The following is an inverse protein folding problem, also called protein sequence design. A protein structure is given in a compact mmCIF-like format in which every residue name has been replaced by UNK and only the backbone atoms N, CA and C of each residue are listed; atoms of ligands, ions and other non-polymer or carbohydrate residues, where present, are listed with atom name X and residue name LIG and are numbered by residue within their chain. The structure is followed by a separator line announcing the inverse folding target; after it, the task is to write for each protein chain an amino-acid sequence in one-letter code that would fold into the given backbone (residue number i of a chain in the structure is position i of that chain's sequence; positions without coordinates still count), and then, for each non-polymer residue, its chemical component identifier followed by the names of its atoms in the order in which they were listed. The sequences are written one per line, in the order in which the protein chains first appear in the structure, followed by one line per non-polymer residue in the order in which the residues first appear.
data_IF_985448865507
#
_entry.id   IF_985448865507
#
_cell.length_a   1.000
_cell.length_b   1.000
_cell.length_c   1.000
_cell.angle_alpha   90.00
_cell.angle_beta   90.00
_cell.angle_gamma   90.00
#
_symmetry.space_group_name_H-M   'P 1'
#
loop_
_entity.id
_entity.type
_entity.pdbx_description
1 polymer ?
#
# COMPACT_ATOMS: atom_id res chain seq x y z
N UNK A 1 -1.82 60.61 24.85
CA UNK A 1 -2.19 59.01 25.05
C UNK A 1 -0.92 58.68 24.21
N UNK A 2 0.35 58.07 25.15
CA UNK A 2 1.35 57.64 24.29
C UNK A 2 1.98 56.01 24.89
N UNK A 3 1.32 55.52 23.77
CA UNK A 3 1.52 54.08 24.02
C UNK A 3 3.04 54.16 23.98
N UNK A 4 3.39 53.32 25.08
CA UNK A 4 4.69 53.16 25.35
C UNK A 4 5.54 51.75 24.20
N UNK A 5 6.65 52.50 23.44
CA UNK A 5 7.81 52.04 23.02
C UNK A 5 7.76 50.28 23.19
N UNK A 6 7.36 50.27 24.39
CA UNK A 6 7.84 48.55 24.76
C UNK A 6 6.96 47.61 24.82
N UNK A 7 5.65 48.21 24.58
CA UNK A 7 4.93 47.34 23.96
C UNK A 7 4.84 46.78 22.31
N UNK A 8 5.21 47.12 21.90
CA UNK A 8 5.63 47.25 20.31
C UNK A 8 6.50 46.16 19.82
N UNK A 9 7.49 46.26 21.19
CA UNK A 9 8.69 45.14 21.08
C UNK A 9 8.25 44.01 20.92
N UNK A 10 7.26 43.25 21.82
CA UNK A 10 6.88 42.22 22.28
C UNK A 10 5.78 41.67 20.91
N UNK A 11 4.90 42.24 21.13
CA UNK A 11 4.06 41.84 19.38
C UNK A 11 4.78 41.40 18.43
N UNK A 12 6.03 42.08 17.81
CA UNK A 12 6.92 41.77 16.57
C UNK A 12 8.41 40.62 16.81
N UNK A 13 8.09 40.13 18.04
CA UNK A 13 8.61 39.08 18.41
C UNK A 13 7.97 37.75 18.48
N UNK A 14 6.27 38.04 18.42
CA UNK A 14 5.88 36.45 18.82
C UNK A 14 5.43 36.52 17.45
N UNK A 15 5.19 37.35 16.53
CA UNK A 15 4.50 37.61 14.75
C UNK A 15 5.75 36.48 14.26
N UNK A 16 7.27 36.30 14.13
CA UNK A 16 8.33 35.79 13.73
C UNK A 16 8.25 33.88 14.23
N UNK A 17 8.01 33.72 15.52
CA UNK A 17 8.03 32.79 16.09
C UNK A 17 6.59 31.53 15.72
N UNK A 18 5.74 32.01 15.20
CA UNK A 18 4.33 31.70 14.50
C UNK A 18 4.69 30.90 12.56
N UNK A 19 5.79 31.36 12.33
CA UNK A 19 6.08 31.20 11.24
C UNK A 19 6.69 29.75 10.58
N UNK A 20 7.24 28.94 11.65
CA UNK A 20 8.29 28.33 11.24
C UNK A 20 7.52 26.40 11.40
N UNK A 21 6.08 26.29 11.87
CA UNK A 21 5.40 25.16 11.47
C UNK A 21 4.61 25.05 10.54
N UNK A 22 4.83 26.02 9.31
CA UNK A 22 4.10 25.38 7.71
C UNK A 22 4.94 25.00 6.89
N UNK A 23 5.66 23.56 7.60
CA UNK A 23 6.16 23.15 6.47
C UNK A 23 5.84 21.35 7.08
N UNK A 24 4.35 21.61 7.63
CA UNK A 24 3.59 20.27 7.79
C UNK A 24 3.25 19.79 6.31
N UNK A 25 4.36 19.22 5.44
CA UNK A 25 3.65 18.45 3.98
C UNK A 25 2.94 17.40 4.91
N UNK A 26 1.89 17.34 3.62
CA UNK A 26 0.61 16.17 3.93
C UNK A 26 1.47 14.60 4.43
N UNK A 27 1.17 14.64 5.07
CA UNK A 27 1.57 13.42 6.16
C UNK A 27 1.31 12.24 5.07
N UNK A 28 2.39 11.57 4.71
CA UNK A 28 2.15 10.71 3.80
C UNK A 28 1.31 9.66 3.32
N UNK A 29 0.23 9.45 3.17
CA UNK A 29 -1.10 8.95 2.86
C UNK A 29 -1.16 7.59 2.29
N UNK A 30 -0.52 7.32 2.44
CA UNK A 30 0.25 5.65 1.94
C UNK A 30 0.90 4.33 3.32
N UNK A 31 1.34 5.53 3.90
CA UNK A 31 2.55 4.54 4.99
C UNK A 31 1.62 4.58 5.92
N UNK A 32 2.14 2.54 6.40
CA UNK A 32 1.46 2.14 7.26
C UNK A 32 1.55 0.19 7.02
N UNK A 33 0.85 -0.56 8.30
CA UNK A 33 0.72 -2.07 7.77
C UNK A 33 -0.57 -1.76 7.99
N UNK A 34 -0.70 -2.72 6.73
CA UNK A 34 -2.30 -2.99 6.31
C UNK A 34 -2.83 -4.57 6.46
N UNK A 35 -3.66 -4.66 6.52
CA UNK A 35 -4.45 -6.29 6.09
C UNK A 35 -5.56 -6.36 5.02
N UNK A 36 -6.03 -7.46 4.25
CA UNK A 36 -7.09 -7.27 3.49
C UNK A 36 -8.80 -8.00 4.30
N UNK A 37 -9.17 -6.73 4.37
CA UNK A 37 -10.67 -7.23 4.80
C UNK A 37 -11.72 -7.47 4.13
N UNK A 38 -12.54 -7.57 3.94
CA UNK A 38 -14.36 -8.23 3.70
C UNK A 38 -14.93 -6.89 3.36
N UNK A 39 -14.88 -6.43 2.35
CA UNK A 39 -16.32 -5.69 1.55
C UNK A 39 -16.48 -4.25 1.68
N UNK A 40 -17.30 -3.75 1.28
CA UNK A 40 -17.53 -1.72 1.91
C UNK A 40 -17.17 -1.48 3.46
N UNK A 41 -17.44 -2.27 3.82
CA UNK A 41 -17.10 -1.92 5.68
C UNK A 41 -16.21 -2.46 6.03
N UNK A 42 -14.83 -2.54 5.39
CA UNK A 42 -13.50 -3.09 5.92
C UNK A 42 -13.43 -3.89 7.10
N UNK A 43 -14.48 -4.86 7.09
CA UNK A 43 -14.81 -5.97 8.06
C UNK A 43 -13.73 -7.11 8.63
N UNK A 44 -12.98 -6.84 9.66
CA UNK A 44 -12.26 -8.22 10.13
C UNK A 44 -12.89 -9.48 9.65
N UNK A 45 -12.48 -10.27 8.90
CA UNK A 45 -12.98 -11.35 8.86
C UNK A 45 -11.75 -12.18 8.09
N UNK A 46 -12.48 -13.56 8.73
CA UNK A 46 -11.28 -14.90 7.63
C UNK A 46 -12.40 -15.29 6.66
N UNK A 47 -11.45 -15.74 5.87
CA UNK A 47 -11.92 -16.56 4.71
C UNK A 47 -11.61 -15.70 3.49
N UNK A 48 -10.76 -14.75 3.06
CA UNK A 48 -9.98 -14.23 2.28
C UNK A 48 -9.14 -15.35 1.61
N UNK A 49 -9.64 -15.57 0.20
CA UNK A 49 -8.29 -16.43 -0.26
C UNK A 49 -7.21 -16.53 -0.45
N UNK A 50 -6.47 -17.38 0.03
CA UNK A 50 -4.64 -17.42 0.08
C UNK A 50 -3.81 -16.32 -0.20
N UNK A 51 -3.76 -15.84 -1.19
CA UNK A 51 -3.72 -15.09 -2.25
C UNK A 51 -3.70 -13.47 -2.32
N UNK A 52 -4.75 -13.15 -1.30
CA UNK A 52 -5.22 -12.18 -0.87
C UNK A 52 -5.31 -11.49 0.78
N UNK A 53 -5.10 -12.94 1.42
CA UNK A 53 -5.18 -12.85 3.00
C UNK A 53 -3.65 -12.67 2.76
N UNK A 54 -3.12 -11.04 2.79
CA UNK A 54 -1.87 -10.57 2.89
C UNK A 54 -1.82 -9.73 4.02
N UNK A 55 -0.19 -9.02 3.94
CA UNK A 55 0.11 -8.01 4.94
C UNK A 55 0.75 -7.39 4.48
N UNK A 56 1.03 -6.12 4.30
CA UNK A 56 1.02 -5.24 3.45
C UNK A 56 2.05 -3.95 4.43
N UNK A 57 3.23 -3.66 4.41
CA UNK A 57 3.98 -3.10 5.09
C UNK A 57 4.39 -1.59 4.09
N UNK A 58 4.11 -0.04 3.86
CA UNK A 58 4.83 0.57 3.41
C UNK A 58 5.24 1.24 4.29
N UNK A 59 6.15 1.95 3.54
CA UNK A 59 6.90 3.64 4.28
C UNK A 59 7.50 3.89 3.46
N UNK A 60 7.69 5.34 3.66
CA UNK A 60 8.41 5.99 3.16
C UNK A 60 9.73 6.24 2.67
N UNK A 61 10.55 5.69 1.80
CA UNK A 61 12.03 5.76 1.14
C UNK A 61 12.88 7.02 1.65
N UNK A 62 12.69 8.23 1.21
CA UNK A 62 12.47 9.44 0.77
C UNK A 62 11.93 10.17 1.26
N UNK A 63 11.53 10.59 2.40
CA UNK A 63 10.83 11.99 3.53
C UNK A 63 10.49 12.81 2.60
N UNK A 64 12.23 13.43 2.10
CA UNK A 64 12.54 14.89 2.22
C UNK A 64 12.31 15.16 0.37
N UNK A 65 12.28 13.86 -0.44
CA UNK A 65 11.90 14.89 -1.80
C UNK A 65 10.62 15.21 -1.43
N UNK A 66 10.39 16.21 -2.98
CA UNK A 66 8.97 16.56 -3.26
C UNK A 66 7.91 15.63 -3.26
N UNK A 67 8.49 14.54 -3.79
CA UNK A 67 7.22 13.43 -4.38
C UNK A 67 8.22 12.55 -3.42
N UNK A 68 7.60 11.53 -2.68
CA UNK A 68 8.06 10.88 -1.66
C UNK A 68 8.03 9.34 -2.39
N UNK A 69 9.24 8.78 -2.39
CA UNK A 69 9.24 7.44 -2.87
C UNK A 69 8.66 6.54 -1.76
N UNK A 70 8.14 5.73 -1.73
CA UNK A 70 6.88 4.84 -1.37
C UNK A 70 8.11 3.19 -1.18
N UNK A 71 8.08 2.50 -0.32
CA UNK A 71 8.38 1.28 -0.67
C UNK A 71 7.46 0.36 0.32
N UNK A 72 7.46 -0.89 -0.59
CA UNK A 72 6.23 -2.04 0.53
C UNK A 72 6.65 -3.08 0.41
N UNK A 73 6.81 -3.76 1.64
CA UNK A 73 7.03 -5.55 1.72
C UNK A 73 5.49 -5.91 1.92
N UNK A 74 5.41 -6.86 1.14
CA UNK A 74 4.32 -7.79 0.64
C UNK A 74 4.48 -9.50 1.46
N UNK A 75 3.51 -9.58 2.45
CA UNK A 75 3.65 -11.17 3.15
C UNK A 75 2.31 -11.75 2.92
N UNK A 76 2.30 -12.86 2.20
CA UNK A 76 1.17 -13.86 2.05
C UNK A 76 2.33 -15.44 1.70
N UNK A 77 0.99 -16.01 2.65
CA UNK A 77 1.41 -17.73 2.44
C UNK A 77 1.34 -17.90 0.83
N UNK A 78 0.46 -17.49 -0.12
CA UNK A 78 0.15 -17.62 -1.43
C UNK A 78 1.40 -17.78 -2.24
N UNK A 79 2.79 -16.55 -1.70
CA UNK A 79 3.92 -16.75 -2.55
C UNK A 79 4.59 -17.24 -1.96
N UNK A 80 4.81 -18.32 -1.05
CA UNK A 80 5.96 -18.82 -0.30
C UNK A 80 6.39 -17.89 1.50
N UNK A 81 7.17 -18.86 1.93
CA UNK A 81 7.31 -17.88 3.35
C UNK A 81 8.26 -16.75 3.32
N UNK A 82 8.23 -15.71 2.39
CA UNK A 82 9.36 -14.96 2.81
C UNK A 82 8.34 -13.24 2.02
N UNK A 83 8.69 -12.49 2.74
CA UNK A 83 8.34 -10.87 2.37
C UNK A 83 9.00 -10.65 0.83
N UNK A 84 8.34 -10.47 0.13
CA UNK A 84 8.86 -9.71 -1.06
C UNK A 84 8.92 -8.06 -0.74
N UNK A 85 9.64 -7.40 -1.36
CA UNK A 85 9.59 -5.72 -1.56
C UNK A 85 9.65 -4.92 -2.78
N UNK A 86 9.14 -3.75 -3.24
CA UNK A 86 9.22 -3.11 -3.75
C UNK A 86 8.82 -1.76 -3.92
N UNK A 87 9.44 -1.02 -4.78
CA UNK A 87 9.33 0.42 -4.82
C UNK A 87 7.96 0.41 -5.52
N UNK A 88 7.39 1.73 -5.16
CA UNK A 88 6.37 2.32 -5.20
C UNK A 88 6.27 3.61 -6.42
N UNK A 89 5.35 3.54 -7.32
CA UNK A 89 5.06 4.65 -8.29
C UNK A 89 3.87 5.29 -8.19
N UNK A 90 4.06 6.44 -8.12
CA UNK A 90 2.46 7.61 -7.94
C UNK A 90 2.16 8.00 -9.26
N UNK A 91 1.02 7.22 -9.15
CA UNK A 91 0.36 7.84 -10.61
C UNK A 91 -0.75 8.43 -9.79
N UNK A 92 -0.89 10.01 -10.22
CA UNK A 92 -2.02 11.13 -9.79
C UNK A 92 -2.46 10.92 -8.04
N UNK A 93 -3.43 10.00 -7.54
CA UNK A 93 -3.39 9.92 -6.32
C UNK A 93 -3.83 7.86 -5.80
N UNK A 94 -3.18 7.54 -7.06
CA UNK A 94 -3.18 6.15 -7.32
C UNK A 94 -1.59 5.66 -7.00
N UNK A 95 -1.22 4.55 -5.89
CA UNK A 95 0.29 4.44 -5.44
C UNK A 95 -0.01 2.60 -5.97
N UNK A 96 1.27 2.34 -7.05
CA UNK A 96 1.65 1.39 -7.52
C UNK A 96 2.48 0.53 -7.53
N UNK A 97 2.50 -0.80 -7.00
CA UNK A 97 3.79 -1.76 -6.49
C UNK A 97 3.44 -2.88 -7.50
N UNK A 98 5.29 -3.24 -7.92
CA UNK A 98 5.22 -4.40 -8.57
C UNK A 98 6.13 -5.43 -7.96
N UNK A 99 5.67 -6.18 -7.19
CA UNK A 99 6.58 -6.83 -6.60
C UNK A 99 6.79 -8.31 -7.74
N UNK A 100 8.28 -8.66 -7.83
CA UNK A 100 8.81 -9.98 -8.61
C UNK A 100 9.30 -10.25 -7.26
N UNK A 101 9.17 -11.84 -7.60
CA UNK A 101 9.67 -12.92 -7.01
C UNK A 101 10.34 -14.21 -7.48
N UNK A 102 11.59 -14.04 -7.76
CA UNK A 102 12.81 -15.24 -8.47
C UNK A 102 12.09 -16.73 -8.33
N UNK A 103 12.24 -17.29 -9.45
CA UNK A 103 12.06 -18.66 -9.70
C UNK A 103 12.85 -19.40 -8.08
N UNK A 104 12.48 -20.12 -7.57
CA UNK A 104 13.09 -21.18 -6.64
C UNK A 104 13.45 -22.54 -7.32
N UNK A 105 14.55 -22.99 -7.78
CA UNK A 105 15.10 -24.27 -8.21
C UNK A 105 15.36 -25.04 -6.40
N UNK A 106 15.44 -26.38 -6.04
CA UNK A 106 15.56 -27.30 -5.07
C UNK A 106 15.26 -28.73 -5.86
N UNK A 107 16.00 -29.31 -4.55
CA UNK A 107 15.76 -31.06 -4.99
C UNK A 107 14.99 -31.37 -4.92
N UNK A 108 13.92 -30.57 -3.59
CA UNK A 108 12.67 -30.84 -3.31
C UNK A 108 11.21 -30.58 -3.94
N UNK A 109 11.83 -29.47 -4.77
CA UNK A 109 11.03 -28.97 -5.51
C UNK A 109 11.16 -27.91 -6.54
N UNK A 110 9.53 -27.27 -7.49
CA UNK A 110 10.14 -26.08 -8.05
C UNK A 110 8.85 -24.81 -7.95
N UNK A 111 9.51 -24.17 -7.73
CA UNK A 111 8.25 -22.29 -6.86
C UNK A 111 9.19 -21.68 -8.68
N UNK A 112 7.48 -21.45 -9.76
CA UNK A 112 7.84 -20.72 -10.61
C UNK A 112 8.02 -18.89 -9.67
N UNK A 113 8.90 -18.22 -11.40
CA UNK A 113 8.74 -16.54 -10.42
C UNK A 113 7.25 -16.20 -10.51
N UNK A 114 7.32 -15.32 -9.86
CA UNK A 114 6.33 -14.70 -9.45
C UNK A 114 6.37 -13.20 -9.41
N UNK A 115 4.89 -12.33 -10.22
CA UNK A 115 4.67 -11.51 -10.36
C UNK A 115 3.79 -10.92 -9.49
N UNK A 116 3.95 -9.90 -8.85
CA UNK A 116 2.29 -9.28 -8.25
C UNK A 116 2.71 -7.67 -8.60
N UNK A 117 1.21 -7.07 -8.92
CA UNK A 117 0.70 -5.95 -9.39
C UNK A 117 -0.29 -5.56 -8.65
N UNK A 118 -0.13 -4.60 -7.37
CA UNK A 118 -1.24 -3.87 -7.16
C UNK A 118 -1.09 -2.35 -7.19
N UNK A 119 -2.40 -1.94 -7.02
CA UNK A 119 -2.81 -0.30 -7.18
C UNK A 119 -3.53 -0.49 -6.40
N UNK A 120 -3.27 1.21 -5.19
CA UNK A 120 -3.60 1.69 -4.07
C UNK A 120 -4.27 2.88 -4.37
N UNK A 121 -5.48 2.93 -3.48
CA UNK A 121 -6.12 4.45 -3.35
C UNK A 121 -6.16 4.62 -2.06
N UNK A 122 -6.43 5.56 -1.58
CA UNK A 122 -7.40 6.47 -0.08
C UNK A 122 -8.48 5.99 -0.39
N UNK A 123 -8.73 5.13 0.86
CA UNK A 123 -10.37 5.03 1.42
C UNK A 123 -11.27 5.53 1.51
N UNK A 124 -12.01 6.76 0.17
CA UNK A 124 -12.96 7.86 0.40
C UNK A 124 -13.77 7.58 1.68
N UNK A 125 -13.76 6.61 2.37
CA UNK A 125 -15.18 6.64 3.51
C UNK A 125 -14.35 6.04 4.93
N UNK A 126 -12.87 6.30 5.16
CA UNK A 126 -12.54 5.42 6.18
C UNK A 126 -11.09 6.33 6.09
N UNK A 127 -10.73 6.57 7.03
CA UNK A 127 -9.41 6.99 7.17
C UNK A 127 -8.44 6.09 7.58
N UNK A 128 -6.87 6.10 6.86
CA UNK A 128 -6.11 5.34 7.19
C UNK A 128 -6.42 4.04 6.33
N UNK A 129 -7.44 3.67 5.86
CA UNK A 129 -7.65 2.60 5.06
C UNK A 129 -6.92 2.71 3.63
N UNK A 130 -7.39 1.68 2.98
CA UNK A 130 -7.04 2.00 1.09
C UNK A 130 -7.70 1.25 0.97
N UNK A 131 -7.85 1.17 -0.46
CA UNK A 131 -8.67 0.06 -1.26
C UNK A 131 -7.41 -0.49 -2.55
N UNK A 132 -7.21 -1.51 -2.65
CA UNK A 132 -6.87 -2.00 -3.62
C UNK A 132 -7.68 -2.75 -4.87
N UNK A 133 -7.88 -1.67 -5.77
CA UNK A 133 -8.23 -1.39 -7.02
C UNK A 133 -8.07 -2.46 -8.08
N UNK A 134 -6.53 -2.82 -8.02
CA UNK A 134 -6.24 -3.43 -9.17
C UNK A 134 -5.31 -4.39 -7.91
N UNK A 135 -5.42 -5.70 -8.47
CA UNK A 135 -4.27 -6.70 -8.39
C UNK A 135 -4.28 -7.79 -9.05
N UNK A 136 -3.03 -7.96 -9.49
CA UNK A 136 -2.70 -9.46 -10.44
C UNK A 136 -1.41 -10.43 -10.20
N UNK A 137 -1.89 -11.93 -10.20
CA UNK A 137 -0.71 -12.66 -9.68
C UNK A 137 -0.36 -13.05 -11.16
N UNK A 138 0.73 -13.08 -11.56
CA UNK A 138 1.21 -13.89 -12.73
C UNK A 138 2.33 -14.83 -12.22
N UNK A 139 2.06 -16.23 -12.14
CA UNK A 139 2.98 -17.35 -12.60
C UNK A 139 3.80 -17.12 -13.72
N UNK A 140 5.18 -17.38 -14.15
CA UNK A 140 6.42 -17.28 -15.20
C UNK A 140 7.01 -18.38 -14.81
N UNK A 141 6.67 -19.42 -15.81
CA UNK A 141 7.94 -20.34 -16.57
C UNK A 141 9.26 -19.68 -16.75
N UNK A 142 10.03 -19.61 -16.38
CA UNK A 142 11.53 -19.32 -16.50
C UNK A 142 12.23 -20.36 -17.73
N UNK A 143 11.59 -21.26 -17.98
CA UNK A 143 12.06 -22.18 -19.13
C UNK A 143 11.80 -22.13 -20.41
N UNK A 144 10.71 -21.57 -20.54
CA UNK A 144 10.16 -21.18 -21.53
C UNK A 144 9.85 -19.92 -22.14
N UNK A 145 10.91 -19.01 -21.49
CA UNK A 145 11.08 -17.68 -21.80
C UNK A 145 9.78 -16.90 -21.22
N UNK A 146 10.04 -16.90 -20.17
CA UNK A 146 8.35 -16.06 -19.53
C UNK A 146 7.16 -16.24 -19.67
N UNK A 147 6.90 -17.12 -20.34
CA UNK A 147 5.21 -17.46 -21.01
C UNK A 147 4.46 -17.62 -19.45
N UNK A 148 3.50 -16.80 -19.20
CA UNK A 148 2.49 -17.23 -18.21
C UNK A 148 2.19 -18.24 -18.48
N UNK A 149 2.24 -19.39 -16.72
CA UNK A 149 1.21 -19.92 -16.79
C UNK A 149 -0.18 -20.03 -16.21
N UNK A 150 0.19 -18.98 -15.71
CA UNK A 150 -1.84 -18.72 -14.62
C UNK A 150 -1.39 -17.00 -14.41
N UNK A 151 -2.49 -15.96 -14.71
CA UNK A 151 -2.60 -15.20 -14.11
C UNK A 151 -3.95 -15.13 -13.25
N UNK A 152 -4.00 -14.50 -12.39
CA UNK A 152 -5.12 -14.74 -11.07
C UNK A 152 -5.46 -13.12 -10.91
N UNK A 153 -6.40 -12.55 -11.24
CA UNK A 153 -6.88 -11.46 -10.98
C UNK A 153 -7.60 -10.51 -9.82
N UNK A 154 -8.00 -9.78 -9.35
CA UNK A 154 -8.87 -9.70 -8.19
C UNK A 154 -9.87 -9.96 -7.96
N UNK A 155 -10.34 -10.00 -9.58
CA UNK A 155 -12.43 -10.07 -9.93
C UNK A 155 -12.42 -11.92 -9.61
N UNK A 156 -11.15 -12.45 -10.69
CA UNK A 156 -10.79 -14.19 -10.32
C UNK A 156 -10.97 -14.58 -9.03
N UNK A 157 -10.19 -13.97 -8.51
CA UNK A 157 -10.49 -14.66 -7.08
C UNK A 157 -11.51 -13.92 -6.26
N UNK A 158 -12.24 -13.03 -6.56
CA UNK A 158 -13.31 -12.84 -5.70
C UNK A 158 -15.08 -13.55 -6.16
N UNK A 159 -14.77 -14.07 -7.30
CA UNK A 159 -15.65 -14.84 -7.72
C UNK A 159 -15.21 -16.34 -7.70
N UNK A 160 -14.39 -16.64 -7.12
CA UNK A 160 -14.01 -17.96 -6.54
C UNK A 160 -14.00 -18.32 -4.61
N UNK A 161 -14.59 -17.06 -4.21
CA UNK A 161 -14.29 -16.31 -2.90
C UNK A 161 -15.79 -16.07 -2.15
N UNK A 162 -16.21 -16.38 -1.49
CA UNK A 162 -17.33 -16.11 -0.37
C UNK A 162 -18.03 -14.63 -0.57
N UNK A 163 -19.49 -14.98 -1.16
CA UNK A 163 -20.22 -13.50 -1.57
C UNK A 163 -19.60 -12.39 -0.53
N UNK A 164 -19.09 -10.93 -1.15
CA UNK A 164 -19.01 -9.81 -0.35
C UNK A 164 -17.48 -9.93 -0.26
N UNK A 165 -16.51 -10.76 -0.66
CA UNK A 165 -15.31 -9.91 -0.11
C UNK A 165 -14.82 -8.69 -1.07
N UNK A 166 -14.97 -8.11 -1.79
CA UNK A 166 -14.65 -7.06 -2.75
C UNK A 166 -15.67 -5.91 -2.49
N UNK A 167 -15.37 -4.83 -1.80
CA UNK A 167 -16.33 -3.68 -1.82
C UNK A 167 -16.23 -2.81 -3.42
N UNK A 168 -16.86 -1.84 -3.34
CA UNK A 168 -17.53 -1.51 -4.95
C UNK A 168 -16.25 -0.53 -5.44
N UNK A 169 -14.85 -0.35 -4.97
CA UNK A 169 -13.57 0.19 -5.72
C UNK A 169 -12.72 -0.98 -5.43
N UNK A 170 -13.08 -2.37 -4.55
CA UNK A 170 -11.70 -3.58 -4.71
C UNK A 170 -12.03 -4.05 -3.45
N UNK A 171 -10.59 -4.79 -3.00
CA UNK A 171 -10.29 -5.30 -1.27
C UNK A 171 -10.45 -4.11 -0.88
N UNK A 172 -10.80 -3.94 0.61
CA UNK A 172 -10.69 -2.97 1.18
C UNK A 172 -9.03 -2.95 2.24
N UNK A 173 -8.31 -2.44 2.26
CA UNK A 173 -7.04 -2.82 3.37
C UNK A 173 -7.16 -2.04 4.54
N UNK A 174 -7.28 -2.80 5.33
CA UNK A 174 -7.45 -1.94 6.98
C UNK A 174 -5.89 -2.00 7.81
N UNK A 175 -5.71 -0.51 8.55
CA UNK A 175 -4.18 -0.67 9.15
C UNK A 175 -4.47 -1.86 10.29
N UNK A 176 -3.31 -2.57 9.84
CA UNK A 176 -2.93 -3.20 11.52
C UNK A 176 -2.47 -2.90 12.12
N UNK A 177 -3.37 -3.26 13.71
CA UNK A 177 -3.24 -2.75 14.52
C UNK A 177 -2.41 -3.67 15.69
#
# INVERSE_FOLDING_TARGET
MTVSARQQLYLTTLLILSVLLSACGNPPRFEGQYIGTLGDQCMPGSGLPAALDMHLDIRVDDPEKRNPSYIARLRSNAFGEFPVSAPGELDGDQLVFEFDKDEVRGWTGYQPQLLVVMTLEPHAGKEGHLWMSAFSLTALDARTESANIETLTLEDLAERAPANILGKHGLCLAPAS
#
